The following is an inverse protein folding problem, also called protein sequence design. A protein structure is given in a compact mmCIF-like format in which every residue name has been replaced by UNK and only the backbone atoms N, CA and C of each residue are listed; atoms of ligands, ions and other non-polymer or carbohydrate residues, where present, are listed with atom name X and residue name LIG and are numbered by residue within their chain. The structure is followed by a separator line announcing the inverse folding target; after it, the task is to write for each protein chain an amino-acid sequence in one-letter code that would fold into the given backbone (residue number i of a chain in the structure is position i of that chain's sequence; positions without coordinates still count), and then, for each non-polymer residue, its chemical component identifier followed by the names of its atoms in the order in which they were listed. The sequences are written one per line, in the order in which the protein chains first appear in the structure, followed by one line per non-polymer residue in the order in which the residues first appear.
data_IF_512969635340
#
_entry.id   IF_512969635340
#
_cell.length_a   1.000
_cell.length_b   1.000
_cell.length_c   1.000
_cell.angle_alpha   90.00
_cell.angle_beta   90.00
_cell.angle_gamma   90.00
#
_symmetry.space_group_name_H-M   'P 1'
#
loop_
_entity.id
_entity.type
_entity.pdbx_description
1 polymer ?
#
# COMPACT_ATOMS: atom_id res chain seq x y z
N UNK A 1 27.04 24.81 -16.71
CA UNK A 1 28.49 25.41 -17.44
C UNK A 1 29.42 23.94 -16.89
N UNK A 2 29.56 22.76 -17.34
CA UNK A 2 30.58 22.48 -17.91
C UNK A 2 30.50 21.65 -19.09
N UNK A 3 31.70 21.97 -19.92
CA UNK A 3 31.77 21.03 -21.17
C UNK A 3 32.60 20.05 -20.91
N UNK A 4 32.69 18.71 -21.52
CA UNK A 4 33.84 17.85 -21.62
C UNK A 4 33.64 16.77 -22.76
N UNK A 5 33.61 17.22 -23.78
CA UNK A 5 34.45 16.19 -24.94
C UNK A 5 35.07 14.74 -24.50
N UNK A 6 35.04 13.87 -25.01
CA UNK A 6 36.12 12.95 -24.72
C UNK A 6 35.77 11.57 -26.07
N UNK A 7 36.39 11.60 -27.07
CA UNK A 7 36.05 10.70 -27.81
C UNK A 7 36.67 9.25 -28.00
N UNK A 8 36.28 8.46 -27.87
CA UNK A 8 37.30 6.81 -28.05
C UNK A 8 38.14 7.22 -29.28
N UNK A 9 39.53 6.30 -28.95
CA UNK A 9 40.33 6.31 -29.77
C UNK A 9 40.23 5.09 -30.57
N UNK A 10 40.25 5.03 -32.15
CA UNK A 10 40.58 4.07 -33.04
C UNK A 10 42.25 2.95 -32.99
N UNK A 11 41.86 1.88 -32.15
CA UNK A 11 42.59 1.16 -32.66
C UNK A 11 43.38 -0.08 -34.00
N UNK A 12 43.88 1.11 -34.81
CA UNK A 12 44.27 0.40 -36.14
C UNK A 12 45.20 -1.35 -35.90
N UNK A 13 44.40 -2.41 -36.34
CA UNK A 13 45.23 -3.56 -36.06
C UNK A 13 45.40 -3.52 -37.96
N UNK A 14 46.59 -4.04 -38.22
CA UNK A 14 47.31 -3.74 -39.27
C UNK A 14 46.97 -5.50 -39.59
N UNK A 15 46.46 -5.60 -41.65
CA UNK A 15 46.55 -6.37 -41.92
C UNK A 15 47.33 -6.87 -42.70
N UNK A 16 47.89 -8.05 -41.83
CA UNK A 16 49.58 -8.93 -42.83
C UNK A 16 48.76 -9.69 -44.34
N UNK A 17 48.76 -9.56 -45.60
CA UNK A 17 48.71 -10.36 -46.38
C UNK A 17 49.21 -11.17 -46.64
N UNK A 18 48.79 -12.76 -46.36
CA UNK A 18 49.70 -13.70 -47.36
C UNK A 18 48.77 -14.63 -47.74
N UNK A 19 49.00 -15.01 -48.68
CA UNK A 19 48.37 -15.67 -49.49
C UNK A 19 48.43 -17.47 -49.32
N UNK A 20 47.45 -17.84 -48.83
CA UNK A 20 47.25 -19.24 -48.63
C UNK A 20 46.16 -20.43 -49.92
N UNK A 21 47.32 -20.77 -50.19
CA UNK A 21 46.68 -21.86 -51.51
C UNK A 21 45.50 -22.12 -51.28
N UNK A 22 44.38 -22.41 -52.26
CA UNK A 22 43.03 -22.90 -52.12
C UNK A 22 43.53 -24.16 -52.98
N UNK A 23 43.78 -25.27 -52.38
CA UNK A 23 43.60 -26.94 -52.72
C UNK A 23 43.59 -28.08 -50.94
N UNK A 24 42.24 -28.19 -51.04
CA UNK A 24 41.58 -29.37 -50.30
C UNK A 24 40.63 -29.23 -49.31
N UNK A 25 39.36 -28.88 -50.22
CA UNK A 25 38.16 -28.71 -49.97
C UNK A 25 36.98 -29.74 -50.54
N UNK A 26 37.94 -30.97 -50.39
CA UNK A 26 36.69 -32.29 -51.13
C UNK A 26 36.87 -33.00 -50.04
N UNK A 27 35.37 -33.62 -49.21
CA UNK A 27 35.31 -34.86 -47.97
C UNK A 27 34.95 -34.63 -46.74
N UNK A 28 34.31 -33.48 -46.63
CA UNK A 28 33.44 -33.47 -45.43
C UNK A 28 31.83 -33.55 -45.39
N UNK A 29 31.38 -34.24 -45.98
CA UNK A 29 29.89 -34.32 -45.93
C UNK A 29 29.85 -35.06 -44.42
N UNK A 30 29.54 -33.93 -43.43
CA UNK A 30 29.01 -34.85 -42.08
C UNK A 30 27.71 -34.91 -42.37
N UNK A 31 27.22 -36.43 -43.01
CA UNK A 31 26.11 -37.10 -42.95
C UNK A 31 25.30 -37.01 -41.52
N UNK A 32 24.33 -35.72 -41.25
CA UNK A 32 23.55 -35.51 -40.08
C UNK A 32 22.46 -36.31 -40.59
N UNK A 33 22.40 -37.33 -39.54
CA UNK A 33 21.57 -39.01 -39.42
C UNK A 33 20.19 -38.17 -39.24
N UNK A 34 18.99 -38.19 -39.96
CA UNK A 34 17.67 -37.30 -40.05
C UNK A 34 17.82 -37.83 -37.99
N UNK A 35 17.26 -37.48 -37.38
CA UNK A 35 16.43 -37.81 -36.52
C UNK A 35 15.46 -37.93 -36.47
N UNK A 36 15.08 -39.50 -36.25
CA UNK A 36 14.07 -40.23 -35.44
C UNK A 36 12.85 -39.66 -35.01
N UNK A 37 11.71 -39.90 -35.87
CA UNK A 37 10.83 -39.08 -35.81
C UNK A 37 10.09 -38.99 -34.03
N UNK A 38 10.39 -40.26 -33.60
CA UNK A 38 10.41 -40.20 -32.47
C UNK A 38 11.07 -39.35 -31.73
N UNK A 39 12.45 -38.73 -31.86
CA UNK A 39 13.45 -37.83 -31.02
C UNK A 39 12.75 -36.27 -31.40
N UNK A 40 12.27 -36.05 -32.83
CA UNK A 40 11.78 -34.95 -33.17
C UNK A 40 10.11 -34.47 -32.48
N UNK A 41 9.70 -35.63 -32.17
CA UNK A 41 8.49 -35.35 -31.50
C UNK A 41 8.61 -34.84 -29.87
N UNK A 42 9.77 -35.63 -29.11
CA UNK A 42 10.43 -35.49 -28.24
C UNK A 42 11.01 -34.53 -27.89
N UNK A 43 11.71 -34.13 -28.87
CA UNK A 43 12.42 -32.34 -28.46
C UNK A 43 11.26 -31.18 -29.09
N UNK A 44 10.21 -31.02 -29.11
CA UNK A 44 9.01 -30.23 -29.91
C UNK A 44 8.33 -30.52 -28.31
N UNK A 45 8.05 -31.33 -27.78
CA UNK A 45 7.21 -31.70 -26.33
C UNK A 45 8.21 -30.87 -25.16
N UNK A 46 9.39 -31.29 -25.31
CA UNK A 46 10.21 -31.02 -24.40
C UNK A 46 9.77 -29.56 -23.50
N UNK A 47 10.24 -28.30 -24.52
CA UNK A 47 9.75 -26.81 -24.50
C UNK A 47 8.09 -26.77 -23.75
N UNK A 48 7.31 -27.28 -24.14
CA UNK A 48 5.77 -27.09 -23.75
C UNK A 48 5.73 -28.13 -22.74
N UNK A 49 6.39 -28.81 -22.32
CA UNK A 49 6.27 -29.29 -20.83
C UNK A 49 7.20 -28.58 -19.67
N UNK A 50 8.23 -28.18 -20.25
CA UNK A 50 9.43 -26.85 -19.23
C UNK A 50 8.18 -25.11 -18.88
N UNK A 51 7.20 -25.61 -19.82
CA UNK A 51 6.35 -24.72 -19.84
C UNK A 51 5.28 -24.60 -19.15
N UNK A 52 4.71 -25.90 -19.17
CA UNK A 52 3.66 -26.31 -18.33
C UNK A 52 4.04 -26.67 -17.18
N UNK A 53 5.05 -27.33 -16.89
CA UNK A 53 5.45 -27.47 -15.15
C UNK A 53 6.02 -25.82 -14.35
N UNK A 54 6.92 -25.03 -15.42
CA UNK A 54 6.89 -23.91 -14.54
C UNK A 54 5.28 -22.80 -14.35
N UNK A 55 4.65 -23.03 -15.21
CA UNK A 55 3.73 -22.39 -14.93
C UNK A 55 2.76 -22.89 -13.73
N UNK A 56 2.89 -23.97 -13.46
CA UNK A 56 2.15 -25.34 -12.32
C UNK A 56 3.09 -24.80 -11.24
N UNK A 57 4.64 -24.63 -11.04
CA UNK A 57 5.21 -24.39 -10.11
C UNK A 57 5.01 -22.46 -9.45
N UNK A 58 5.19 -21.97 -10.99
CA UNK A 58 3.97 -20.73 -10.52
C UNK A 58 2.94 -20.17 -10.05
N UNK A 59 2.37 -21.37 -10.46
CA UNK A 59 0.35 -21.28 -9.94
C UNK A 59 0.49 -21.95 -8.41
N UNK A 60 1.62 -23.49 -7.97
CA UNK A 60 1.77 -23.26 -6.77
C UNK A 60 2.17 -22.40 -5.73
N UNK A 61 3.40 -21.16 -6.14
CA UNK A 61 3.68 -20.55 -5.67
C UNK A 61 2.96 -19.53 -5.09
N UNK A 62 1.74 -19.27 -5.67
CA UNK A 62 0.84 -18.32 -5.39
C UNK A 62 -0.37 -18.74 -3.97
N UNK A 63 -0.01 -19.36 -3.26
CA UNK A 63 -0.47 -20.14 -1.77
C UNK A 63 0.34 -19.08 -0.87
N UNK A 64 0.76 -17.78 -0.98
CA UNK A 64 0.60 -16.96 -0.40
C UNK A 64 -0.43 -16.65 0.08
N UNK A 65 -0.90 -17.24 0.76
CA UNK A 65 -2.40 -16.71 2.05
C UNK A 65 -1.63 -15.32 2.41
N UNK A 66 -2.47 -14.35 2.97
CA UNK A 66 -2.63 -12.99 3.37
C UNK A 66 -2.03 -13.14 4.25
N UNK A 67 -1.22 -11.79 5.15
CA UNK A 67 -0.76 -12.20 6.16
C UNK A 67 -1.61 -11.82 7.16
N UNK A 68 -1.37 -13.33 8.23
CA UNK A 68 -2.42 -13.22 9.02
C UNK A 68 -2.11 -12.00 10.32
N UNK A 69 -3.32 -11.32 10.46
CA UNK A 69 -2.80 -10.41 11.55
C UNK A 69 -2.63 -10.94 12.55
N UNK A 70 -1.57 -10.55 13.41
CA UNK A 70 -1.60 -10.81 14.81
C UNK A 70 -2.71 -10.75 15.67
N UNK A 71 -3.29 -11.70 16.55
CA UNK A 71 -4.38 -12.13 17.07
C UNK A 71 -4.34 -10.48 18.18
N UNK A 72 -5.71 -9.53 17.88
CA UNK A 72 -5.50 -8.38 18.38
C UNK A 72 -6.90 -8.34 19.26
N UNK A 73 -6.76 -7.83 20.43
CA UNK A 73 -8.08 -7.92 21.63
C UNK A 73 -8.93 -6.65 20.83
N UNK A 74 -10.27 -6.91 20.49
CA UNK A 74 -11.29 -6.03 20.43
C UNK A 74 -10.79 -4.77 20.94
N UNK A 75 -10.69 -3.71 20.49
CA UNK A 75 -11.07 -2.78 21.10
C UNK A 75 -12.32 -2.04 20.92
N UNK A 76 -12.91 -1.39 21.55
CA UNK A 76 -14.37 -0.13 22.23
C UNK A 76 -13.94 1.35 22.06
N UNK A 77 -15.00 1.87 21.62
CA UNK A 77 -15.29 2.98 22.11
C UNK A 77 -15.07 3.28 23.56
N UNK A 78 -14.67 4.52 24.03
CA UNK A 78 -14.71 5.22 24.96
C UNK A 78 -16.42 5.85 25.08
N UNK A 79 -17.25 5.83 26.01
CA UNK A 79 -18.23 6.58 26.10
C UNK A 79 -17.73 7.87 26.68
N UNK A 80 -19.03 8.67 26.06
CA UNK A 80 -18.64 10.49 26.74
C UNK A 80 -18.83 10.48 28.00
N UNK A 81 -17.70 11.08 28.39
CA UNK A 81 -17.71 12.12 29.69
C UNK A 81 -18.22 12.94 29.80
N UNK A 82 -19.06 13.19 30.75
CA UNK A 82 -19.63 14.99 30.88
C UNK A 82 -18.68 15.73 31.60
N UNK A 83 -17.94 15.07 32.45
CA UNK A 83 -16.87 15.98 32.48
C UNK A 83 -15.61 16.90 31.72
N UNK A 84 -15.78 15.91 30.32
CA UNK A 84 -14.81 16.33 29.50
C UNK A 84 -15.56 17.75 28.41
N UNK A 85 -13.99 18.58 28.23
CA UNK A 85 -14.19 19.93 27.81
C UNK A 85 -15.66 19.97 26.52
N UNK A 86 -15.33 19.07 25.77
CA UNK A 86 -15.90 18.72 24.84
C UNK A 86 -17.25 18.35 24.82
N UNK A 87 -17.64 17.67 25.83
CA UNK A 87 -18.96 17.22 25.93
C UNK A 87 -19.58 18.73 26.67
N UNK A 88 -19.08 19.62 27.65
CA UNK A 88 -19.59 20.39 28.29
C UNK A 88 -20.26 21.60 27.08
N UNK A 89 -19.04 21.79 26.16
CA UNK A 89 -19.47 22.33 24.76
C UNK A 89 -20.98 21.79 24.09
N UNK A 90 -21.14 20.24 23.87
CA UNK A 90 -22.10 20.10 23.11
C UNK A 90 -23.22 20.21 24.25
N UNK A 91 -23.31 19.56 25.21
CA UNK A 91 -24.70 20.40 26.63
C UNK A 91 -25.07 21.83 26.25
N UNK A 92 -24.01 22.56 26.26
CA UNK A 92 -24.29 23.95 26.08
C UNK A 92 -24.93 24.46 25.29
N UNK A 93 -24.65 23.94 24.20
CA UNK A 93 -25.17 24.61 22.65
C UNK A 93 -26.27 23.59 21.99
N UNK A 94 -26.83 22.49 22.84
CA UNK A 94 -28.03 21.41 22.78
C UNK A 94 -29.26 22.44 22.51
N UNK A 95 -30.37 22.77 21.93
CA UNK A 95 -31.32 23.36 21.96
C UNK A 95 -32.55 22.66 22.98
N UNK A 96 -32.12 21.37 23.03
CA UNK A 96 -33.14 20.66 23.76
C UNK A 96 -32.96 19.59 24.62
N UNK A 97 -33.13 19.02 25.88
CA UNK A 97 -32.62 17.88 26.09
C UNK A 97 -32.70 16.72 25.16
N UNK A 98 -32.12 15.44 24.76
CA UNK A 98 -31.95 14.35 23.33
C UNK A 98 -31.90 14.57 22.27
N UNK A 99 -31.75 15.88 21.81
CA UNK A 99 -31.34 16.30 20.87
C UNK A 99 -30.49 16.06 20.12
N UNK A 100 -29.58 16.20 18.88
CA UNK A 100 -28.37 16.29 18.33
C UNK A 100 -28.26 17.47 17.52
N UNK A 101 -27.26 18.17 17.77
CA UNK A 101 -26.98 19.34 16.73
C UNK A 101 -26.23 18.86 15.48
N UNK A 102 -26.58 19.55 14.47
CA UNK A 102 -25.79 19.48 12.90
C UNK A 102 -25.42 20.76 12.78
N UNK A 103 -24.37 20.46 12.42
CA UNK A 103 -23.23 21.90 11.38
C UNK A 103 -22.65 21.46 9.96
N UNK A 104 -23.36 22.11 8.46
CA UNK A 104 -22.23 22.02 7.58
C UNK A 104 -21.33 22.83 7.87
N UNK A 105 -20.24 21.98 7.25
CA UNK A 105 -18.63 22.61 6.93
C UNK A 105 -18.41 22.33 5.46
N UNK A 106 -18.67 23.78 4.55
CA UNK A 106 -19.04 23.23 3.24
C UNK A 106 -17.83 23.43 2.71
N UNK A 107 -16.96 23.66 3.22
CA UNK A 107 -15.27 24.30 2.54
C UNK A 107 -14.25 23.10 3.05
N UNK A 108 -13.47 22.43 2.30
CA UNK A 108 -12.49 21.70 2.77
C UNK A 108 -11.57 22.61 3.15
N UNK A 109 -11.10 23.25 3.82
CA UNK A 109 -10.25 24.40 4.70
C UNK A 109 -11.00 24.10 6.11
N UNK A 110 -12.45 24.77 6.17
CA UNK A 110 -13.25 24.85 7.62
C UNK A 110 -13.01 23.35 8.08
N UNK A 111 -12.93 21.83 7.32
CA UNK A 111 -13.38 20.92 7.66
C UNK A 111 -11.92 20.24 8.13
N UNK A 112 -11.11 20.43 7.48
CA UNK A 112 -9.99 20.48 8.16
C UNK A 112 -9.41 21.02 9.66
N UNK A 113 -9.56 22.26 9.39
CA UNK A 113 -9.90 23.18 10.74
C UNK A 113 -10.10 22.32 12.01
N UNK A 114 -11.67 22.45 11.74
CA UNK A 114 -12.64 21.50 12.64
C UNK A 114 -11.92 20.41 13.68
N UNK A 115 -11.37 19.43 12.42
CA UNK A 115 -10.85 18.38 12.99
C UNK A 115 -9.37 18.59 13.91
N UNK A 116 -8.73 19.37 13.24
CA UNK A 116 -7.40 20.04 13.85
C UNK A 116 -7.87 20.80 15.22
N UNK A 117 -8.67 21.33 15.53
CA UNK A 117 -9.00 21.71 16.49
C UNK A 117 -9.75 20.86 17.66
N UNK A 118 -11.09 19.69 16.99
CA UNK A 118 -11.37 19.03 17.65
C UNK A 118 -9.93 17.87 18.28
N UNK A 119 -9.24 17.80 17.36
CA UNK A 119 -7.66 16.92 17.75
C UNK A 119 -6.95 17.51 19.34
N UNK A 120 -6.99 18.93 18.96
CA UNK A 120 -6.12 19.93 20.05
C UNK A 120 -7.15 19.77 21.32
N UNK A 121 -8.33 19.72 21.23
CA UNK A 121 -9.21 20.31 22.09
C UNK A 121 -9.74 18.87 23.21
N UNK A 122 -9.50 17.28 22.16
CA UNK A 122 -10.01 16.40 23.33
C UNK A 122 -8.93 15.87 24.54
N UNK A 123 -9.56 15.32 25.54
CA UNK A 123 -8.90 14.67 26.28
C UNK A 123 -9.27 13.81 26.44
N UNK A 124 -9.63 12.73 25.83
CA UNK A 124 -10.05 10.98 26.11
C UNK A 124 -9.92 10.26 25.06
N UNK A 125 -10.57 10.81 23.86
CA UNK A 125 -10.29 9.86 22.94
C UNK A 125 -10.48 10.26 21.36
N UNK A 126 -9.98 9.89 20.22
CA UNK A 126 -10.09 10.35 18.67
C UNK A 126 -10.12 8.67 18.31
N UNK A 127 -11.29 8.63 17.40
CA UNK A 127 -11.71 7.43 17.16
C UNK A 127 -12.03 7.59 15.22
N UNK A 128 -10.95 7.17 14.25
CA UNK A 128 -10.75 7.94 13.09
C UNK A 128 -11.36 6.33 12.28
N UNK A 129 -12.00 6.90 11.34
CA UNK A 129 -12.03 5.96 10.09
C UNK A 129 -12.03 6.90 8.52
N UNK A 130 -11.09 6.24 7.85
CA UNK A 130 -10.74 6.75 6.50
C UNK A 130 -10.67 5.60 5.34
N UNK A 131 -11.41 6.31 4.08
CA UNK A 131 -11.20 5.68 2.90
C UNK A 131 -9.82 6.05 2.28
N UNK A 132 -9.59 7.32 2.40
CA UNK A 132 -8.55 7.91 1.84
C UNK A 132 -7.46 8.79 3.04
N UNK A 133 -6.59 8.14 3.36
CA UNK A 133 -5.54 8.92 4.12
C UNK A 133 -4.27 8.93 3.38
N UNK A 134 -3.36 10.39 2.61
CA UNK A 134 -2.51 10.24 1.94
C UNK A 134 -1.63 11.41 2.66
N UNK A 135 -0.48 11.13 2.77
CA UNK A 135 0.95 11.81 3.47
C UNK A 135 1.32 13.10 2.65
N UNK A 136 0.16 13.68 1.69
CA UNK A 136 0.18 15.09 1.52
C UNK A 136 0.36 15.87 3.01
N UNK A 137 0.27 17.61 2.30
CA UNK A 137 -0.08 18.11 3.37
C UNK A 137 -0.71 18.49 4.52
N UNK A 138 -1.74 17.59 3.97
CA UNK A 138 -3.09 17.79 4.95
C UNK A 138 -3.04 16.36 5.51
N UNK A 139 -2.96 15.56 5.27
CA UNK A 139 -2.48 14.26 6.15
C UNK A 139 -1.52 14.39 6.72
N UNK A 140 -0.16 15.01 6.61
CA UNK A 140 0.73 15.03 7.72
C UNK A 140 0.86 15.70 8.92
N UNK A 141 -0.29 17.10 8.45
CA UNK A 141 -0.70 17.67 9.56
C UNK A 141 -1.78 16.84 10.35
N UNK A 142 -2.71 16.16 9.96
CA UNK A 142 -3.52 15.60 10.60
C UNK A 142 -2.64 14.30 11.56
N UNK A 143 -1.71 13.76 10.78
CA UNK A 143 -1.17 13.07 11.33
C UNK A 143 -0.45 13.37 12.56
N UNK A 144 -0.09 14.82 12.91
CA UNK A 144 1.39 15.39 13.96
C UNK A 144 0.12 15.88 14.81
N UNK A 145 -1.48 15.92 14.59
CA UNK A 145 -2.67 16.15 15.61
C UNK A 145 -2.89 14.95 16.34
N UNK A 146 -2.64 14.22 15.90
CA UNK A 146 -2.80 12.64 16.01
C UNK A 146 -1.90 12.35 16.81
N UNK A 147 -0.77 12.69 16.69
CA UNK A 147 0.50 12.30 17.70
C UNK A 147 0.61 13.39 18.86
N UNK A 148 0.47 14.71 18.65
CA UNK A 148 0.30 15.44 19.79
C UNK A 148 -0.59 15.21 20.44
N UNK A 149 -2.05 14.59 20.10
CA UNK A 149 -3.16 14.25 20.90
C UNK A 149 -2.59 13.56 21.98
N UNK A 150 -1.73 12.39 21.37
CA UNK A 150 -1.47 10.92 22.07
C UNK A 150 -0.37 10.84 23.31
N UNK A 151 -0.12 12.07 23.18
CA UNK A 151 1.36 12.80 23.74
C UNK A 151 0.39 13.28 24.69
N UNK A 152 -0.73 14.09 24.88
CA UNK A 152 -1.39 14.34 25.75
C UNK A 152 -2.11 13.80 26.60
N UNK A 153 -1.73 11.99 26.02
CA UNK A 153 -2.88 10.83 26.93
C UNK A 153 -3.78 10.35 26.25
N UNK A 154 -4.98 11.27 24.97
CA UNK A 154 -5.61 10.49 24.67
C UNK A 154 -5.39 9.78 23.82
N UNK A 155 -6.68 8.69 24.06
CA UNK A 155 -6.36 7.19 23.20
C UNK A 155 -7.04 7.82 21.82
N UNK A 156 -5.60 7.45 20.47
CA UNK A 156 -6.28 7.24 19.43
C UNK A 156 -6.05 6.42 18.71
N UNK A 157 -7.41 6.07 17.63
CA UNK A 157 -7.49 4.70 16.91
C UNK A 157 -8.03 5.37 15.61
N UNK A 158 -7.15 5.02 14.58
CA UNK A 158 -7.13 4.66 13.36
C UNK A 158 -6.89 3.35 12.27
N UNK A 159 -8.27 3.57 11.94
CA UNK A 159 -8.55 3.14 10.88
C UNK A 159 -8.57 3.12 9.42
N UNK A 160 -7.68 2.70 8.49
CA UNK A 160 -7.82 3.41 7.25
C UNK A 160 -7.73 2.45 6.59
N UNK A 161 -8.39 2.50 4.77
CA UNK A 161 -8.66 1.16 4.10
C UNK A 161 -7.51 1.08 3.67
N UNK A 162 -6.89 0.06 2.92
CA UNK A 162 -5.49 -0.02 2.28
C UNK A 162 -5.08 0.02 1.27
N UNK A 163 -6.39 0.80 0.54
CA UNK A 163 -6.45 0.70 -1.00
C UNK A 163 -5.19 1.92 -1.20
N UNK A 164 -4.95 2.93 -0.32
CA UNK A 164 -4.37 4.08 -0.95
C UNK A 164 -3.25 4.25 0.15
N UNK A 165 -2.50 3.35 0.60
CA UNK A 165 -1.95 3.15 2.01
C UNK A 165 -0.42 3.06 1.20
N UNK A 166 -0.36 2.69 -0.26
CA UNK A 166 0.53 2.42 -0.56
C UNK A 166 2.15 3.92 -0.32
N UNK A 167 3.20 3.00 -0.03
CA UNK A 167 4.58 4.11 0.73
C UNK A 167 4.55 4.80 1.80
N UNK A 168 3.03 4.42 2.35
CA UNK A 168 3.19 5.14 3.43
C UNK A 168 3.05 4.00 5.28
N UNK A 169 3.97 2.90 4.93
CA UNK A 169 4.10 2.10 6.20
C UNK A 169 4.60 2.41 7.09
N UNK A 170 6.05 3.23 6.73
CA UNK A 170 7.24 3.48 7.69
C UNK A 170 6.16 4.65 8.39
N UNK A 171 5.31 5.94 8.08
CA UNK A 171 4.75 7.03 8.22
C UNK A 171 3.77 6.11 9.33
N UNK A 172 2.97 5.37 8.98
CA UNK A 172 1.56 4.77 9.92
C UNK A 172 2.58 3.64 11.01
N UNK A 173 3.42 2.98 10.36
CA UNK A 173 4.31 2.04 12.16
C UNK A 173 4.81 3.04 13.17
N UNK A 174 5.34 4.65 12.58
CA UNK A 174 5.87 5.36 13.29
C UNK A 174 5.11 6.21 13.98
N UNK A 175 3.65 6.29 13.57
CA UNK A 175 2.27 6.77 14.08
C UNK A 175 2.19 5.78 15.20
N UNK A 176 1.79 4.57 15.36
CA UNK A 176 1.69 3.44 16.06
C UNK A 176 2.46 2.88 16.39
N UNK A 177 3.28 3.20 16.79
CA UNK A 177 4.82 2.93 17.65
C UNK A 177 4.83 4.02 19.28
N UNK A 178 3.80 4.77 18.89
CA UNK A 178 3.30 5.46 20.07
C UNK A 178 1.82 4.88 20.85
N UNK A 179 2.36 4.60 22.41
CA UNK A 179 1.37 3.91 23.04
C UNK A 179 0.29 3.93 23.09
N UNK A 180 -0.13 4.90 23.11
CA UNK A 180 -1.92 5.75 22.87
C UNK A 180 -2.61 5.77 21.58
N UNK A 181 -1.67 4.75 20.36
CA UNK A 181 -1.91 5.33 18.86
C UNK A 181 -2.06 3.53 18.84
N UNK A 182 -3.04 3.55 18.14
CA UNK A 182 -4.03 2.12 17.55
C UNK A 182 -3.97 1.95 16.01
N UNK A 183 -3.69 1.89 14.90
CA UNK A 183 -3.35 1.90 13.58
C UNK A 183 -3.83 0.57 13.12
N UNK A 184 -4.83 0.23 12.79
CA UNK A 184 -5.64 -0.96 12.08
C UNK A 184 -5.65 -0.57 10.37
N UNK A 185 -5.46 -1.52 9.19
CA UNK A 185 -5.58 -1.56 7.66
C UNK A 185 -7.14 -2.25 7.77
N UNK A 186 -7.83 -2.04 7.11
CA UNK A 186 -9.04 -2.67 6.56
C UNK A 186 -8.87 -3.25 5.28
N UNK A 187 -9.00 -4.49 5.38
CA UNK A 187 -8.98 -4.77 3.78
C UNK A 187 -7.23 -5.07 3.57
N UNK A 188 -6.08 -5.09 4.00
CA UNK A 188 -4.85 -5.11 3.73
C UNK A 188 -4.52 -6.39 2.50
N UNK A 189 -4.16 -5.25 1.20
CA UNK A 189 -3.31 -6.56 0.32
C UNK A 189 -2.10 -7.13 1.06
N UNK A 190 -1.84 -8.98 0.19
CA UNK A 190 -0.75 -9.62 0.32
C UNK A 190 0.29 -9.24 0.23
N UNK A 191 -0.05 -8.10 -1.08
CA UNK A 191 1.89 -7.87 -1.78
C UNK A 191 1.97 -5.93 -0.96
N UNK A 192 2.46 -5.48 -0.14
CA UNK A 192 2.22 -3.84 -0.23
C UNK A 192 3.38 -2.93 -0.94
N UNK A 193 4.17 -3.71 -1.64
CA UNK A 193 4.90 -3.14 -2.43
C UNK A 193 4.41 -3.38 -3.84
N UNK A 194 4.51 -2.16 -4.73
CA UNK A 194 3.88 -2.05 -6.55
C UNK A 194 3.25 -1.17 -6.32
N UNK A 195 2.43 -0.90 -7.74
CA UNK A 195 1.16 -0.24 -7.65
C UNK A 195 0.17 -0.68 -7.41
N UNK A 196 -1.09 0.18 -7.39
CA UNK A 196 -2.95 -0.62 -7.27
C UNK A 196 -2.64 -1.68 -8.44
N UNK A 197 -2.25 -1.73 -9.73
CA UNK A 197 -2.50 -3.36 -9.87
C UNK A 197 -1.65 -4.02 -9.75
N UNK A 198 -0.35 -3.99 -9.40
CA UNK A 198 0.37 -4.91 -8.86
C UNK A 198 0.21 -5.74 -7.55
N UNK A 199 -0.94 -5.15 -6.78
CA UNK A 199 -1.49 -5.56 -5.26
C UNK A 199 -2.66 -6.64 -5.71
N UNK A 200 -3.32 -5.70 -6.83
CA UNK A 200 -4.25 -6.87 -7.46
C UNK A 200 -4.07 -7.99 -7.85
N UNK A 201 -3.18 -7.96 -9.26
CA UNK A 201 -2.33 -8.95 -9.49
C UNK A 201 -1.77 -10.27 -8.71
N UNK A 202 -1.05 -9.98 -7.60
CA UNK A 202 -0.98 -10.95 -6.59
C UNK A 202 -2.09 -11.10 -5.66
N UNK A 203 -3.30 -11.24 -5.82
CA UNK A 203 -4.27 -11.69 -5.41
C UNK A 203 -5.33 -11.87 -5.63
N UNK A 204 -5.09 -12.87 -6.77
CA UNK A 204 -6.13 -13.25 -7.61
C UNK A 204 -7.52 -13.61 -7.16
N UNK A 205 -7.12 -15.00 -6.32
CA UNK A 205 -7.96 -15.57 -5.65
C UNK A 205 -9.19 -14.75 -4.86
N UNK A 206 -8.34 -13.25 -4.11
CA UNK A 206 -8.99 -12.65 -3.24
C UNK A 206 -9.57 -11.55 -3.65
N UNK A 207 -9.89 -11.23 -4.74
CA UNK A 207 -10.55 -10.35 -5.86
C UNK A 207 -11.97 -9.79 -4.89
N UNK A 208 -12.66 -10.81 -4.82
CA UNK A 208 -14.05 -10.31 -4.10
C UNK A 208 -14.01 -9.61 -2.66
N UNK A 209 -12.89 -10.13 -1.38
CA UNK A 209 -12.68 -9.89 -0.60
C UNK A 209 -11.82 -8.38 -0.61
N UNK A 210 -10.72 -8.54 -1.12
CA UNK A 210 -10.37 -6.94 -2.17
C UNK A 210 -10.90 -5.89 -2.55
N UNK A 211 -12.12 -6.43 -3.19
CA UNK A 211 -13.22 -5.38 -3.86
C UNK A 211 -14.41 -4.69 -2.83
N UNK A 212 -14.42 -5.03 -1.31
CA UNK A 212 -14.98 -4.54 -0.44
C UNK A 212 -13.93 -3.70 0.76
N UNK A 213 -14.72 -2.22 -0.11
CA UNK A 213 -13.52 -1.13 0.54
C UNK A 213 -14.74 -0.62 1.81
N UNK A 214 -13.87 -0.06 2.83
CA UNK A 214 -14.27 1.17 3.81
C UNK A 214 -15.07 2.03 3.27
N UNK A 215 -16.05 2.37 3.01
CA UNK A 215 -15.64 4.27 2.15
C UNK A 215 -16.25 5.03 3.28
N UNK A 216 -16.06 5.09 4.56
CA UNK A 216 -16.32 5.72 6.08
C UNK A 216 -15.08 7.18 5.56
N UNK A 217 -15.72 8.35 6.14
CA UNK A 217 -15.08 9.06 6.85
C UNK A 217 -15.48 9.71 7.52
N UNK A 218 -14.85 9.16 8.93
CA UNK A 218 -15.47 9.47 10.41
C UNK A 218 -14.09 9.97 11.08
N UNK A 219 -14.78 10.81 11.80
CA UNK A 219 -13.79 11.83 13.21
C UNK A 219 -14.56 11.70 14.36
N UNK A 220 -14.03 11.58 15.47
CA UNK A 220 -14.77 11.08 16.39
C UNK A 220 -14.00 11.65 17.66
N UNK A 221 -14.14 12.93 18.44
CA UNK A 221 -13.72 13.50 19.56
C UNK A 221 -14.07 13.01 20.49
N UNK A 222 -13.82 12.45 21.50
CA UNK A 222 -14.19 12.21 23.12
C UNK A 222 -15.91 11.85 23.11
N UNK A 223 -16.12 10.83 21.72
CA UNK A 223 -17.86 10.50 22.02
C UNK A 223 -18.83 11.46 22.09
N UNK A 224 -18.08 12.56 22.08
CA UNK A 224 -19.61 13.73 22.16
C UNK A 224 -19.39 14.31 20.67
N UNK A 225 -18.52 14.78 19.81
CA UNK A 225 -18.37 15.44 18.57
C UNK A 225 -17.64 14.62 17.57
N UNK A 226 -18.57 14.20 16.33
CA UNK A 226 -18.15 13.75 15.04
C UNK A 226 -18.39 14.64 13.70
N UNK A 227 -17.56 14.74 12.98
CA UNK A 227 -17.55 14.69 11.53
C UNK A 227 -17.69 13.49 10.45
N UNK A 228 -18.46 13.97 9.47
CA UNK A 228 -18.60 12.69 8.51
C UNK A 228 -18.44 13.74 7.44
N UNK A 229 -18.45 12.87 6.31
CA UNK A 229 -18.31 13.30 4.51
C UNK A 229 -17.24 12.37 3.96
#
# INVERSE_FOLDING_TARGET
VFSANAAPRLLKLGLNSSAFSISALSDFTCATKPLDMKQQILNRLTPLWRVAMASTLLALSGCLGLPQSPPSSPTHTLAASADAPLSKVVEASRAAQGTSGFRLLPSGPDALQARLELARLATRSLDLQYFIFQSDSTGREMMRALRDAAARGVRVRLLIDDLYTQGQDELLACLAAHERVEVRLFNPFALRAGGVFARFAASPFFFGRLNHRMHNKLFVADAAWAITG
#
